data_IF_443112731646
#
_entry.id   IF_443112731646
#
_cell.length_a   1.000
_cell.length_b   1.000
_cell.length_c   1.000
_cell.angle_alpha   90.00
_cell.angle_beta   90.00
_cell.angle_gamma   90.00
#
_symmetry.space_group_name_H-M   'P 1'
#
loop_
_entity.id
_entity.type
_entity.pdbx_description
1 polymer ?
#
# COMPACT_ATOMS: atom_id res chain seq x y z
N UNK A 1 -16.02 -6.68 9.39
CA UNK A 1 -14.74 -5.94 9.64
C UNK A 1 -13.90 -5.99 7.91
N UNK A 2 -13.14 -4.77 7.82
CA UNK A 2 -12.52 -5.03 6.68
C UNK A 2 -11.43 -5.40 5.76
N UNK A 3 -10.82 -6.49 6.95
CA UNK A 3 -9.67 -7.50 6.46
C UNK A 3 -10.56 -8.65 6.11
N UNK A 4 -12.05 -9.31 6.74
CA UNK A 4 -12.35 -9.82 5.76
C UNK A 4 -13.53 -9.73 4.63
N UNK A 5 -13.41 -8.41 4.56
CA UNK A 5 -14.25 -8.12 3.47
C UNK A 5 -13.58 -7.16 2.20
N UNK A 6 -12.38 -7.22 2.85
CA UNK A 6 -11.35 -6.41 1.83
C UNK A 6 -11.88 -7.25 0.00
N UNK A 7 -11.91 -8.29 -0.12
CA UNK A 7 -11.95 -9.44 -1.18
C UNK A 7 -12.77 -8.86 -1.93
N UNK A 8 -14.28 -8.85 -1.32
CA UNK A 8 -15.24 -8.18 -2.03
C UNK A 8 -15.30 -6.98 -2.80
N UNK A 9 -14.50 -5.90 -1.20
CA UNK A 9 -14.62 -4.71 -1.21
C UNK A 9 -13.40 -3.98 -2.86
N UNK A 10 -12.34 -4.92 -2.76
CA UNK A 10 -11.59 -4.21 -3.54
C UNK A 10 -11.14 -5.73 -4.42
N UNK A 11 -11.40 -6.17 -5.64
CA UNK A 11 -11.26 -7.38 -6.47
C UNK A 11 -10.56 -7.32 -6.97
N UNK A 12 -9.91 -6.00 -7.49
CA UNK A 12 -8.09 -5.50 -8.04
C UNK A 12 -6.95 -5.54 -7.07
N UNK A 13 -7.09 -5.76 -5.90
CA UNK A 13 -6.27 -5.97 -4.68
C UNK A 13 -5.73 -6.59 -4.20
N UNK A 14 -4.83 -7.05 -3.90
CA UNK A 14 -3.91 -8.39 -3.30
C UNK A 14 -3.89 -7.85 -1.88
N UNK A 15 -3.56 -8.69 -0.76
CA UNK A 15 -3.35 -7.70 0.37
C UNK A 15 -1.93 -9.25 0.75
N UNK A 16 -0.88 -8.68 1.37
CA UNK A 16 -0.20 -9.44 1.93
C UNK A 16 -0.75 -9.46 3.81
N UNK A 17 0.00 -10.67 4.04
CA UNK A 17 -0.84 -11.12 5.23
C UNK A 17 -0.49 -10.06 6.58
N UNK A 18 0.88 -9.52 6.44
CA UNK A 18 0.80 -8.24 7.62
C UNK A 18 0.14 -7.63 7.68
N UNK A 19 -0.80 -7.33 6.63
CA UNK A 19 -1.58 -5.88 6.94
C UNK A 19 -2.76 -6.23 7.74
N UNK A 20 -2.97 -7.08 7.68
CA UNK A 20 -4.00 -7.92 8.68
C UNK A 20 -3.32 -7.51 10.39
N UNK A 21 -2.56 -7.35 10.58
CA UNK A 21 -2.02 -6.72 11.82
C UNK A 21 -1.74 -5.36 12.08
N UNK A 22 -1.29 -4.88 10.57
CA UNK A 22 -1.37 -3.32 10.77
C UNK A 22 -2.70 -3.18 10.56
N UNK A 23 -3.88 -3.23 10.60
CA UNK A 23 -4.98 -2.58 10.80
C UNK A 23 -5.33 -3.11 12.02
N UNK A 24 -4.97 -3.76 12.83
CA UNK A 24 -5.64 -4.08 14.19
C UNK A 24 -4.44 -3.39 15.00
N UNK A 25 -3.23 -2.74 14.84
CA UNK A 25 -2.36 -1.48 15.16
C UNK A 25 -3.00 0.06 15.45
N UNK A 26 -3.99 0.05 13.98
CA UNK A 26 -4.37 1.55 14.30
C UNK A 26 -5.75 1.96 14.14
N UNK A 27 -5.87 2.85 15.02
CA UNK A 27 -7.40 3.22 15.97
C UNK A 27 -8.10 3.30 14.86
N UNK A 28 -9.61 2.68 15.14
CA UNK A 28 -10.58 2.88 14.33
C UNK A 28 -10.64 4.19 13.71
N UNK A 29 -10.13 5.23 14.06
CA UNK A 29 -10.40 6.75 13.82
C UNK A 29 -9.80 6.62 12.56
N UNK A 30 -8.53 5.77 12.03
CA UNK A 30 -7.90 6.18 10.76
C UNK A 30 -8.77 5.27 9.91
N UNK A 31 -9.67 4.10 10.12
CA UNK A 31 -10.27 2.98 9.30
C UNK A 31 -10.81 3.98 8.42
N UNK A 32 -11.76 5.19 8.53
CA UNK A 32 -12.62 5.65 6.97
C UNK A 32 -11.65 6.21 5.88
N UNK A 33 -10.31 6.85 6.22
CA UNK A 33 -9.70 7.66 5.51
C UNK A 33 -8.61 6.48 4.53
N UNK A 34 -8.70 5.32 5.62
CA UNK A 34 -8.05 3.63 4.82
C UNK A 34 -8.74 3.52 3.64
N UNK A 35 -10.00 3.59 4.32
CA UNK A 35 -10.85 2.83 2.86
C UNK A 35 -11.18 3.51 2.03
N UNK A 36 -10.92 4.81 2.28
CA UNK A 36 -11.22 5.69 0.65
C UNK A 36 -10.07 6.10 -0.07
N UNK A 37 -9.19 5.95 0.47
CA UNK A 37 -7.99 5.57 -0.16
C UNK A 37 -7.62 4.10 -1.31
N UNK A 38 -8.07 2.95 -0.20
CA UNK A 38 -8.31 1.91 -0.88
C UNK A 38 -9.11 1.50 -2.32
N UNK A 39 -10.12 2.72 -1.99
CA UNK A 39 -11.13 2.75 -3.31
C UNK A 39 -10.44 3.35 -4.23
N UNK A 40 -10.08 4.36 -4.00
CA UNK A 40 -8.98 5.50 -5.12
C UNK A 40 -8.42 4.20 -5.57
N UNK A 41 -7.69 3.38 -5.08
CA UNK A 41 -6.28 2.77 -5.55
C UNK A 41 -6.94 1.42 -6.26
N UNK A 42 -8.33 0.90 -6.14
CA UNK A 42 -9.56 0.13 -6.78
C UNK A 42 -10.03 0.84 -7.97
N UNK A 43 -10.54 1.92 -7.54
CA UNK A 43 -11.02 2.75 -8.95
C UNK A 43 -9.96 2.37 -9.91
N UNK A 44 -8.78 2.97 -9.33
CA UNK A 44 -7.57 3.30 -10.68
C UNK A 44 -7.55 1.87 -11.22
N UNK A 45 -7.46 0.89 -10.52
CA UNK A 45 -6.82 -0.32 -11.58
C UNK A 45 -7.93 -0.40 -11.83
N UNK A 46 -9.49 -0.77 -12.04
CA UNK A 46 -10.53 -0.60 -13.38
C UNK A 46 -10.56 -0.16 -14.11
N UNK A 47 -9.89 1.48 -13.80
CA UNK A 47 -10.16 2.48 -14.99
C UNK A 47 -8.77 2.21 -15.90
N UNK A 48 -7.93 2.22 -14.77
CA UNK A 48 -6.60 2.87 -15.85
C UNK A 48 -5.40 1.31 -15.80
N UNK A 49 -6.06 -0.19 -15.11
CA UNK A 49 -5.23 -0.95 -15.27
C UNK A 49 -4.15 -0.68 -13.45
N UNK A 50 -3.66 -2.20 -13.60
CA UNK A 50 -2.80 -2.51 -12.58
C UNK A 50 -1.56 -2.56 -12.98
N UNK A 51 -0.76 -2.41 -14.10
CA UNK A 51 0.69 -1.80 -14.25
C UNK A 51 1.33 -1.46 -13.59
N UNK A 52 0.77 0.36 -14.34
CA UNK A 52 1.49 1.15 -13.62
C UNK A 52 0.76 2.09 -12.57
N UNK A 53 0.96 3.04 -12.83
CA UNK A 53 0.59 4.47 -11.66
C UNK A 53 0.59 5.01 -12.60
N UNK A 54 -0.85 6.21 -12.59
CA UNK A 54 -1.22 7.24 -12.72
C UNK A 54 -1.21 8.29 -11.46
N UNK A 55 -0.56 9.10 -11.73
CA UNK A 55 -0.62 10.04 -10.87
C UNK A 55 -1.05 11.31 -10.60
N UNK A 56 -1.76 11.09 -12.22
CA UNK A 56 -2.67 12.39 -12.19
C UNK A 56 -3.88 11.96 -11.80
N UNK A 57 -4.43 10.53 -11.42
CA UNK A 57 -5.86 10.28 -11.07
C UNK A 57 -5.52 9.94 -9.62
N UNK A 58 -4.22 9.64 -9.02
CA UNK A 58 -4.21 9.13 -7.75
C UNK A 58 -3.64 10.17 -6.88
N UNK A 59 -4.19 10.94 -6.24
CA UNK A 59 -3.48 12.20 -5.40
C UNK A 59 -2.84 11.62 -4.17
N UNK A 60 -1.91 12.03 -3.94
CA UNK A 60 -0.85 12.40 -2.73
C UNK A 60 -0.40 11.06 -2.95
N UNK A 61 0.18 10.28 -4.38
CA UNK A 61 0.75 9.43 -4.78
C UNK A 61 2.50 9.72 -5.05
N UNK A 62 3.40 8.92 -4.63
CA UNK A 62 4.92 9.16 -5.67
C UNK A 62 5.26 7.47 -5.13
N UNK A 63 6.38 7.57 -5.83
CA UNK A 63 7.63 6.19 -5.70
C UNK A 63 8.55 6.92 -4.27
N UNK A 64 8.96 6.13 -3.73
CA UNK A 64 10.19 5.79 -3.01
C UNK A 64 11.56 6.00 -3.69
N UNK A 65 12.67 6.99 -3.28
CA UNK A 65 13.93 7.11 -4.22
C UNK A 65 15.24 6.02 -4.07
N UNK A 66 15.51 5.27 -4.65
CA UNK A 66 16.37 4.42 -5.15
C UNK A 66 17.09 4.41 -3.53
N UNK A 67 17.58 5.43 -3.55
CA UNK A 67 18.26 5.75 -2.20
C UNK A 67 18.05 5.01 -1.44
N UNK A 68 16.70 5.37 -1.04
CA UNK A 68 15.78 4.93 0.37
C UNK A 68 15.24 3.50 0.09
N UNK A 69 15.44 2.73 -1.16
CA UNK A 69 15.32 1.46 -0.95
C UNK A 69 16.58 0.07 -0.76
N UNK A 70 17.79 1.55 -1.42
CA UNK A 70 19.39 0.80 -1.53
C UNK A 70 19.58 0.09 0.26
N UNK A 71 19.24 1.67 0.88
CA UNK A 71 20.01 1.71 2.69
C UNK A 71 18.52 0.92 3.14
N UNK A 72 16.95 0.92 2.90
CA UNK A 72 16.43 0.30 3.79
C UNK A 72 15.74 -0.79 2.82
N UNK A 73 16.06 -1.39 2.25
CA UNK A 73 15.63 -2.68 1.51
C UNK A 73 14.54 -3.26 2.48
N UNK A 74 15.11 -3.92 3.59
CA UNK A 74 14.46 -4.82 4.48
C UNK A 74 13.23 -4.47 5.32
N UNK A 75 13.04 -2.78 5.74
CA UNK A 75 12.13 -2.31 6.04
C UNK A 75 10.93 -1.60 4.98
N UNK A 76 11.08 -1.97 3.57
CA UNK A 76 10.27 -1.86 2.43
C UNK A 76 10.28 -3.20 1.95
N UNK A 77 10.34 -4.29 2.54
CA UNK A 77 10.21 -5.78 1.88
C UNK A 77 9.45 -6.39 2.30
N UNK A 78 8.27 -7.15 1.71
CA UNK A 78 7.13 -7.61 2.33
C UNK A 78 6.25 -9.22 1.67
N UNK A 79 5.93 -9.87 2.10
CA UNK A 79 5.31 -11.14 1.47
C UNK A 79 4.20 -11.22 1.27
N UNK A 80 3.63 -11.71 0.11
CA UNK A 80 2.70 -12.06 -0.48
C UNK A 80 1.56 -13.79 0.27
N UNK A 81 1.01 -13.82 -0.12
CA UNK A 81 -0.05 -15.00 0.88
C UNK A 81 1.21 -16.50 0.30
N UNK A 82 1.93 -16.31 -0.49
CA UNK A 82 2.43 -17.77 -1.50
C UNK A 82 4.28 -17.84 -0.77
N UNK A 83 4.60 -16.15 0.21
CA UNK A 83 5.65 -15.87 1.01
C UNK A 83 6.59 -15.62 -0.36
N UNK A 84 6.22 -15.43 -1.04
CA UNK A 84 7.51 -14.44 -2.26
C UNK A 84 7.40 -13.34 -1.75
N UNK A 85 8.56 -12.69 -1.80
CA UNK A 85 9.11 -11.07 -1.33
C UNK A 85 9.16 -9.77 -2.29
N UNK A 86 8.95 -8.97 -2.26
CA UNK A 86 8.78 -7.84 -3.29
C UNK A 86 8.76 -6.74 -2.36
N UNK A 87 9.85 -5.70 -2.99
CA UNK A 87 10.18 -4.30 -2.25
C UNK A 87 8.83 -3.62 -3.05
N UNK A 88 8.25 -2.46 -1.72
CA UNK A 88 6.87 -1.75 -2.18
C UNK A 88 7.71 0.01 -2.48
N UNK A 89 7.57 0.16 -2.96
CA UNK A 89 8.35 1.65 -3.40
C UNK A 89 6.93 2.95 -3.78
N UNK A 90 6.33 2.07 -4.57
CA UNK A 90 5.28 3.13 -4.46
C UNK A 90 4.20 3.33 -3.06
N UNK A 91 3.31 4.79 -3.07
CA UNK A 91 2.88 4.66 -1.61
C UNK A 91 1.89 5.58 -1.43
N UNK A 92 0.64 5.79 -1.34
CA UNK A 92 -0.36 6.47 -0.68
C UNK A 92 -0.03 7.58 0.55
N UNK A 93 -0.52 8.35 0.58
CA UNK A 93 -0.25 9.42 2.02
C UNK A 93 -1.46 9.05 2.40
N UNK A 94 -1.68 9.08 3.99
CA UNK A 94 -2.82 9.35 4.63
C UNK A 94 -2.41 10.12 6.04
N UNK A 95 -3.38 11.43 6.11
CA UNK A 95 -2.83 12.21 7.62
C UNK A 95 -3.31 11.67 8.99
N UNK A 96 -2.48 11.77 9.50
CA UNK A 96 -2.88 11.63 11.21
C UNK A 96 -1.02 11.78 11.71
N UNK A 97 -1.13 10.48 11.45
CA UNK A 97 -0.05 9.75 11.82
C UNK A 97 1.42 10.01 11.37
N UNK A 98 2.20 10.42 10.59
CA UNK A 98 2.39 9.90 9.32
C UNK A 98 1.16 9.16 8.39
N UNK A 99 0.87 8.55 7.77
CA UNK A 99 0.23 7.51 7.94
C UNK A 99 0.19 6.86 6.01
N UNK A 100 0.85 5.35 5.76
CA UNK A 100 1.46 5.12 4.55
C UNK A 100 0.98 4.03 4.03
N UNK A 101 0.42 4.09 2.55
CA UNK A 101 -0.17 2.61 1.87
C UNK A 101 0.90 2.31 1.46
N UNK A 102 1.34 1.34 1.68
CA UNK A 102 2.36 1.05 0.21
C UNK A 102 1.91 -0.50 -0.22
N UNK A 103 2.33 -0.20 -2.12
CA UNK A 103 1.71 -0.69 -3.54
C UNK A 103 2.79 -1.46 -4.03
N UNK A 104 2.29 -2.72 -4.68
CA UNK A 104 3.30 -2.99 -5.67
C UNK A 104 2.39 -3.26 -7.26
N UNK A 105 2.51 -2.49 -8.05
CA UNK A 105 1.74 -2.33 -9.38
C UNK A 105 2.53 -3.63 -10.13
N UNK A 106 1.40 -4.21 -10.85
CA UNK A 106 1.74 -5.30 -11.58
C UNK A 106 1.94 -6.91 -11.46
N UNK A 107 1.68 -6.68 -9.80
CA UNK A 107 1.83 -8.07 -9.02
C UNK A 107 1.10 -9.03 -10.27
N UNK A 108 0.50 -9.20 -10.36
CA UNK A 108 -0.86 -10.16 -11.13
C UNK A 108 -1.15 -9.35 -12.74
N UNK A 109 -1.64 -9.76 -13.08
CA UNK A 109 -1.94 -9.29 -14.29
C UNK A 109 -3.69 -8.52 -13.98
N UNK A 110 -4.47 -8.43 -13.12
CA UNK A 110 -5.36 -7.59 -13.20
C UNK A 110 -5.34 -7.38 -11.57
N UNK A 111 -4.00 -7.04 -10.51
CA UNK A 111 -4.66 -6.95 -9.52
C UNK A 111 -2.88 -6.44 -9.17
N UNK A 112 -3.37 -5.62 -8.35
CA UNK A 112 -1.96 -4.47 -7.54
C UNK A 112 -2.12 -5.60 -6.01
N UNK A 113 -0.73 -5.18 -5.44
CA UNK A 113 -0.46 -6.12 -4.16
C UNK A 113 -0.42 -4.70 -2.93
N UNK A 114 -1.33 -4.63 -2.13
CA UNK A 114 -1.14 -3.79 -0.86
C UNK A 114 -0.41 -4.65 0.13
N UNK A 115 0.66 -3.72 0.49
CA UNK A 115 1.95 -3.91 1.33
C UNK A 115 1.82 -3.94 2.88
N UNK A 116 1.65 -2.94 2.91
CA UNK A 116 2.10 -2.56 4.26
C UNK A 116 0.78 -1.52 4.07
N UNK A 117 0.11 -0.85 5.51
CA UNK A 117 -0.97 0.53 6.08
C UNK A 117 -0.55 1.06 7.37
N UNK A 118 -0.10 2.15 7.75
CA UNK A 118 0.55 2.46 9.02
C UNK A 118 1.69 3.72 8.73
N UNK A 119 2.64 3.79 9.84
CA UNK A 119 3.10 4.87 9.95
C UNK A 119 4.18 4.86 9.04
N UNK A 120 4.81 6.08 8.45
CA UNK A 120 5.95 5.90 7.44
C UNK A 120 6.73 5.31 7.69
N UNK A 121 7.18 4.15 6.84
CA UNK A 121 8.50 3.92 6.85
C UNK A 121 9.98 4.53 6.88
N UNK A 122 11.13 3.26 6.97
CA UNK A 122 12.20 4.46 7.46
C UNK A 122 12.49 4.73 6.05
N UNK A 123 13.34 6.21 5.76
CA UNK A 123 13.50 6.80 4.20
C UNK A 123 15.03 7.33 5.03
N UNK A 124 15.37 7.83 3.66
CA UNK A 124 16.67 8.82 3.73
C UNK A 124 17.09 10.33 4.44
N UNK A 125 15.22 10.59 4.56
CA UNK A 125 15.30 11.66 5.12
C UNK A 125 14.83 11.59 6.42
N UNK A 126 14.33 10.80 6.66
CA UNK A 126 13.58 10.32 7.69
C UNK A 126 14.15 8.62 8.71
N UNK A 127 15.32 8.51 9.20
CA UNK A 127 15.81 7.13 9.57
C UNK A 127 14.71 6.56 10.40
N UNK A 128 14.50 7.34 11.68
CA UNK A 128 14.09 7.21 12.42
C UNK A 128 12.44 6.48 12.19
#
# INVERSE_FOLDING_TARGET
>A
ELWDKKDDLFPHLCFCPSVEADLQKLENYYLSQIVQKLEQLEQHCAITGTEKIDTSVLSKTTVESQATLDKYTADHTFRDEKGKSYVASWHMRFTGIPGRIFFVPGYEPERMLVCYIGKKLKNVSFPT
#
